data_IF_416914342346
#
_entry.id   IF_416914342346
#
_cell.length_a   1.000
_cell.length_b   1.000
_cell.length_c   1.000
_cell.angle_alpha   90.00
_cell.angle_beta   90.00
_cell.angle_gamma   90.00
#
_symmetry.space_group_name_H-M   'P 1'
#
loop_
_entity.id
_entity.type
_entity.pdbx_description
1 polymer ?
#
# COMPACT_ATOMS: atom_id res chain seq x y z
N UNK A 1 16.95 5.09 -5.90
CA UNK A 1 16.74 6.05 -6.61
C UNK A 1 17.61 7.00 -6.86
N UNK A 2 17.67 8.37 -7.62
CA UNK A 2 18.32 9.30 -8.18
C UNK A 2 17.56 10.27 -8.45
N UNK A 3 18.18 11.68 -8.72
CA UNK A 3 17.40 12.75 -9.26
C UNK A 3 18.36 13.29 -10.50
N UNK A 4 17.69 13.90 -11.37
CA UNK A 4 18.17 15.18 -12.19
C UNK A 4 17.69 16.42 -12.08
N UNK A 5 18.01 17.60 -12.49
CA UNK A 5 17.81 18.97 -12.80
C UNK A 5 16.24 19.02 -12.44
N UNK A 6 15.58 18.42 -13.37
CA UNK A 6 14.29 18.23 -13.87
C UNK A 6 13.24 16.75 -13.27
N UNK A 7 13.73 15.84 -12.86
CA UNK A 7 13.37 14.79 -12.95
C UNK A 7 14.13 13.91 -11.88
N UNK A 8 13.00 13.13 -10.93
CA UNK A 8 12.87 11.96 -9.97
C UNK A 8 12.83 10.89 -10.49
N UNK A 9 13.72 9.97 -9.97
CA UNK A 9 13.85 8.81 -10.77
C UNK A 9 13.78 7.54 -9.74
N UNK A 10 13.12 6.76 -9.43
CA UNK A 10 12.85 5.38 -8.89
C UNK A 10 13.32 4.27 -9.73
N UNK A 11 14.49 3.17 -9.54
CA UNK A 11 14.50 2.09 -10.09
C UNK A 11 14.32 0.96 -9.06
N UNK A 12 12.90 0.52 -9.76
CA UNK A 12 12.57 -0.45 -8.90
C UNK A 12 12.46 -1.99 -9.97
N UNK A 13 12.06 -2.70 -9.18
CA UNK A 13 11.70 -4.32 -9.56
C UNK A 13 10.33 -4.10 -11.10
N UNK A 14 11.04 -4.74 -12.14
CA UNK A 14 9.63 -4.68 -13.07
C UNK A 14 8.97 -5.69 -12.81
N UNK A 15 7.66 -5.22 -12.56
CA UNK A 15 6.32 -6.31 -13.14
C UNK A 15 5.66 -6.52 -13.90
N UNK A 16 5.81 -7.92 -14.87
CA UNK A 16 5.60 -7.69 -16.36
C UNK A 16 4.32 -8.02 -17.04
N UNK A 17 4.25 -8.67 -15.61
CA UNK A 17 2.25 -9.53 -15.50
C UNK A 17 1.39 -8.74 -15.83
N UNK A 18 1.30 -7.22 -15.62
CA UNK A 18 0.49 -5.99 -15.94
C UNK A 18 -0.13 -6.27 -14.58
N UNK A 19 -1.35 -5.60 -13.57
CA UNK A 19 -2.00 -5.51 -13.12
C UNK A 19 -3.20 -6.70 -12.48
N UNK A 20 -3.46 -5.81 -11.15
CA UNK A 20 -4.76 -7.07 -10.66
C UNK A 20 -5.80 -6.49 -10.90
N UNK A 21 -6.16 -5.17 -11.42
CA UNK A 21 -7.05 -4.33 -12.10
C UNK A 21 -7.74 -5.21 -13.57
N UNK A 22 -6.63 -5.29 -14.42
CA UNK A 22 -6.46 -5.95 -15.41
C UNK A 22 -6.64 -7.16 -15.43
N UNK A 23 -6.51 -8.35 -14.81
CA UNK A 23 -6.66 -9.93 -14.22
C UNK A 23 -7.92 -9.62 -14.36
N UNK A 24 -8.65 -8.46 -13.13
CA UNK A 24 -10.16 -8.70 -12.92
C UNK A 24 -10.99 -8.32 -14.04
N UNK A 25 -10.70 -7.61 -14.75
CA UNK A 25 -11.84 -6.95 -16.15
C UNK A 25 -11.32 -7.76 -17.46
N UNK A 26 -10.49 -8.81 -17.27
CA UNK A 26 -10.01 -9.95 -18.70
C UNK A 26 -11.16 -10.70 -18.96
N UNK A 27 -11.28 -11.00 -19.82
CA UNK A 27 -12.50 -12.07 -20.36
C UNK A 27 -11.60 -13.65 -19.63
N UNK A 28 -10.39 -13.61 -19.64
CA UNK A 28 -9.81 -14.78 -18.39
C UNK A 28 -9.99 -14.60 -16.97
N UNK A 29 -10.76 -13.50 -16.67
CA UNK A 29 -11.22 -12.93 -14.81
C UNK A 29 -12.34 -14.52 -14.82
N UNK A 30 -13.07 -14.92 -16.07
CA UNK A 30 -14.36 -15.57 -15.71
C UNK A 30 -14.32 -17.08 -15.45
N UNK A 31 -12.26 -17.42 -15.56
CA UNK A 31 -11.65 -18.36 -15.57
C UNK A 31 -11.28 -18.79 -14.50
N UNK A 32 -10.99 -17.80 -13.66
CA UNK A 32 -10.44 -17.85 -12.02
C UNK A 32 -11.25 -18.57 -11.55
N UNK A 33 -10.86 -20.04 -10.43
CA UNK A 33 -11.57 -20.95 -9.50
C UNK A 33 -11.58 -19.40 -8.31
N UNK A 34 -12.27 -20.08 -7.59
CA UNK A 34 -12.05 -19.20 -6.15
C UNK A 34 -10.64 -19.43 -5.58
N UNK A 35 -9.91 -20.78 -5.89
CA UNK A 35 -8.28 -21.00 -5.39
C UNK A 35 -7.79 -20.29 -5.98
N UNK A 36 -8.14 -19.98 -6.95
CA UNK A 36 -6.81 -19.12 -7.84
C UNK A 36 -7.06 -17.48 -7.52
N UNK A 37 -8.65 -17.26 -7.30
CA UNK A 37 -8.82 -15.63 -6.43
C UNK A 37 -8.03 -15.97 -5.21
N UNK A 38 -8.29 -16.98 -4.18
CA UNK A 38 -7.62 -17.11 -3.03
C UNK A 38 -6.34 -17.39 -2.70
N UNK A 39 -5.55 -17.47 -3.54
CA UNK A 39 -3.48 -17.48 -3.89
C UNK A 39 -3.54 -16.68 -4.12
N UNK A 40 -4.37 -15.06 -4.67
CA UNK A 40 -3.92 -13.93 -5.03
C UNK A 40 -4.12 -13.49 -3.46
N UNK A 41 -5.23 -13.72 -3.11
CA UNK A 41 -5.49 -12.61 -1.94
C UNK A 41 -4.89 -13.31 -0.80
N UNK A 42 -4.20 -14.35 -0.34
CA UNK A 42 -3.00 -14.90 0.63
C UNK A 42 -1.74 -13.93 0.13
N UNK A 43 -1.46 -13.86 -0.73
CA UNK A 43 -0.65 -12.75 -1.05
C UNK A 43 -0.66 -11.52 -0.45
N UNK A 44 -1.48 -11.14 -1.01
CA UNK A 44 -1.79 -9.64 -0.72
C UNK A 44 -2.33 -9.32 0.91
N UNK A 45 -2.48 -10.36 1.59
CA UNK A 45 -2.65 -10.57 3.17
C UNK A 45 -1.19 -10.74 4.14
N UNK A 46 -0.31 -11.50 3.13
CA UNK A 46 1.23 -11.63 3.39
C UNK A 46 1.92 -10.14 3.30
N UNK A 47 1.58 -9.35 2.43
CA UNK A 47 2.44 -8.27 1.76
C UNK A 47 1.68 -7.20 3.22
N UNK A 48 0.29 -7.53 2.84
CA UNK A 48 -0.11 -6.42 3.70
C UNK A 48 0.38 -6.58 5.74
N UNK A 49 0.76 -7.50 6.05
CA UNK A 49 1.07 -7.98 7.69
C UNK A 49 2.45 -7.85 7.68
N UNK A 50 3.10 -7.51 6.54
CA UNK A 50 4.51 -7.38 6.70
C UNK A 50 5.23 -5.91 6.80
N UNK A 51 4.46 -5.02 5.99
CA UNK A 51 4.08 -3.50 6.24
C UNK A 51 3.80 -3.11 7.64
N UNK A 52 2.87 -4.01 8.21
CA UNK A 52 2.09 -3.49 9.31
C UNK A 52 3.17 -4.07 10.28
N UNK A 53 3.41 -4.78 10.49
CA UNK A 53 4.70 -5.69 11.32
C UNK A 53 5.91 -4.31 10.99
N UNK A 54 6.04 -3.72 10.31
CA UNK A 54 7.10 -2.57 10.22
C UNK A 54 6.27 -1.16 10.45
N UNK A 55 5.11 -1.56 10.84
CA UNK A 55 4.19 -0.15 11.73
C UNK A 55 4.02 0.75 10.36
N UNK A 56 3.67 0.00 8.80
CA UNK A 56 3.59 0.60 7.46
C UNK A 56 2.09 0.40 7.20
N UNK A 57 1.33 1.75 7.24
CA UNK A 57 0.11 1.42 6.19
C UNK A 57 -0.43 1.78 4.95
N UNK A 58 -0.70 0.70 3.88
CA UNK A 58 -0.49 1.23 2.66
C UNK A 58 -1.53 2.50 2.12
N UNK A 59 -2.68 2.55 2.64
CA UNK A 59 -4.04 3.68 2.76
C UNK A 59 -4.19 3.45 0.91
N UNK A 60 -3.49 3.00 -0.11
CA UNK A 60 -4.51 3.33 -0.91
C UNK A 60 -4.14 2.20 -1.82
N UNK A 61 -4.62 0.58 -1.17
CA UNK A 61 -4.73 -0.78 -1.50
C UNK A 61 -5.62 -0.88 -2.31
N UNK A 62 -5.46 -1.41 -4.10
CA UNK A 62 -6.91 -1.40 -5.02
C UNK A 62 -5.78 -2.00 -5.80
N UNK A 63 -7.05 -2.74 -6.63
CA UNK A 63 -6.39 -3.53 -7.48
C UNK A 63 -5.17 -2.74 -9.04
N UNK A 64 -5.44 -1.53 -8.99
CA UNK A 64 -4.34 -1.12 -9.85
C UNK A 64 -3.05 -0.94 -9.10
N UNK A 65 -2.77 -0.85 -7.70
CA UNK A 65 -1.54 -0.98 -7.09
C UNK A 65 -0.81 -2.33 -6.67
N UNK A 66 -1.89 -3.35 -7.58
CA UNK A 66 -1.36 -4.93 -6.88
C UNK A 66 -0.51 -5.35 -8.45
N UNK A 67 0.53 -5.41 -8.81
CA UNK A 67 0.85 -6.15 -9.82
C UNK A 67 1.58 -6.99 -9.23
N UNK A 68 1.47 -7.88 -11.07
CA UNK A 68 1.71 -9.08 -11.67
C UNK A 68 2.96 -9.61 -11.83
N UNK A 69 4.28 -9.59 -11.74
CA UNK A 69 5.05 -10.45 -11.85
C UNK A 69 5.62 -11.23 -12.79
N UNK A 70 6.44 -11.05 -13.47
CA UNK A 70 6.99 -12.55 -14.74
C UNK A 70 6.63 -14.00 -14.40
N UNK A 71 6.70 -14.29 -13.24
CA UNK A 71 6.70 -15.50 -12.12
C UNK A 71 4.79 -15.44 -12.11
N UNK A 72 4.57 -14.75 -12.66
CA UNK A 72 2.91 -14.84 -11.68
C UNK A 72 2.25 -14.30 -10.44
N UNK A 73 3.33 -14.07 -9.47
CA UNK A 73 3.63 -13.39 -8.07
C UNK A 73 2.89 -12.32 -8.16
N UNK A 74 2.67 -11.87 -6.95
CA UNK A 74 2.03 -10.29 -6.86
C UNK A 74 3.14 -9.51 -6.15
N UNK A 75 3.04 -8.41 -6.86
CA UNK A 75 3.84 -6.92 -6.25
C UNK A 75 3.01 -6.31 -5.90
N UNK A 76 2.99 -5.56 -4.16
CA UNK A 76 2.36 -4.14 -3.90
C UNK A 76 3.22 -3.30 -4.20
N UNK A 77 2.29 -2.45 -4.76
CA UNK A 77 3.68 -1.06 -5.32
C UNK A 77 3.14 0.38 -4.60
N UNK A 78 3.12 2.00 -5.57
CA UNK A 78 2.60 2.85 -5.25
C UNK A 78 2.43 3.33 -3.79
N UNK A 79 3.50 3.53 -3.19
CA UNK A 79 3.49 3.20 -1.27
C UNK A 79 3.11 5.06 -1.52
N UNK A 80 3.21 5.90 -2.59
CA UNK A 80 2.74 7.09 -2.58
C UNK A 80 1.69 8.19 -1.43
N UNK A 81 0.77 7.09 -0.75
CA UNK A 81 0.05 7.38 0.35
C UNK A 81 0.36 6.27 1.11
N UNK A 82 1.43 5.83 1.42
CA UNK A 82 1.07 5.12 2.45
C UNK A 82 2.36 5.74 3.75
N UNK A 83 1.85 5.15 4.78
CA UNK A 83 2.62 6.55 6.24
C UNK A 83 2.86 5.08 7.42
N UNK A 84 4.23 5.74 7.82
CA UNK A 84 4.39 4.71 9.08
C UNK A 84 2.90 5.75 10.03
N UNK A 85 3.02 4.37 11.42
CA UNK A 85 1.72 4.84 12.22
C UNK A 85 2.57 5.77 13.04
N UNK A 86 1.75 7.31 13.10
CA UNK A 86 2.43 8.42 13.63
C UNK A 86 2.79 8.58 14.76
N UNK A 87 4.35 8.52 15.10
CA UNK A 87 4.49 9.01 16.43
C UNK A 87 3.34 10.11 17.42
N UNK A 88 3.33 10.91 16.22
CA UNK A 88 2.31 12.38 17.17
C UNK A 88 0.74 11.38 17.46
N UNK A 89 0.50 10.51 16.72
CA UNK A 89 -0.96 9.90 17.06
C UNK A 89 -1.23 9.33 18.65
N UNK A 90 0.20 8.77 18.46
CA UNK A 90 0.09 8.21 20.15
C UNK A 90 0.66 9.02 21.39
N UNK A 91 1.40 10.35 20.75
CA UNK A 91 1.81 11.50 21.67
C UNK A 91 0.32 12.17 21.84
N UNK A 92 -0.52 12.16 20.91
CA UNK A 92 -2.08 12.93 20.65
C UNK A 92 -2.64 12.17 21.95
N UNK A 93 -2.53 10.66 21.68
CA UNK A 93 -3.43 9.91 22.77
C UNK A 93 -3.01 10.17 24.01
N UNK A 94 -1.41 10.12 23.93
CA UNK A 94 -1.19 10.49 25.29
C UNK A 94 -1.65 11.86 25.99
N UNK A 95 -1.52 12.74 25.24
CA UNK A 95 -2.17 14.57 25.55
C UNK A 95 -3.15 14.41 26.03
N UNK A 96 -4.40 13.76 25.06
CA UNK A 96 -5.48 13.83 25.32
C UNK A 96 -5.81 13.17 27.01
N UNK A 97 -5.63 11.96 26.93
CA UNK A 97 -5.62 11.21 28.47
C UNK A 97 -4.91 11.77 29.84
N UNK A 98 -3.76 12.39 29.19
CA UNK A 98 -3.11 13.23 30.77
C UNK A 98 -3.86 14.95 30.77
N UNK A 99 -5.07 15.39 29.99
CA UNK A 99 -5.91 16.89 29.90
C UNK A 99 -4.79 17.43 29.94
N UNK A 100 -3.47 17.08 29.34
CA UNK A 100 -2.63 18.29 28.85
C UNK A 100 -2.82 18.39 26.61
N UNK A 101 -2.91 19.87 26.75
CA UNK A 101 -3.11 20.54 25.54
C UNK A 101 -1.78 20.41 24.68
N UNK A 102 -1.27 19.70 24.10
CA UNK A 102 -0.06 19.99 23.70
C UNK A 102 0.25 20.24 22.18
N UNK A 103 -1.22 19.98 21.68
CA UNK A 103 -1.87 20.92 20.11
C UNK A 103 -2.98 21.47 19.96
N UNK A 104 -2.91 22.49 18.94
CA UNK A 104 -4.03 23.26 18.76
C UNK A 104 -5.16 22.76 18.62
N UNK A 105 -6.22 22.61 18.54
CA UNK A 105 -7.60 22.32 17.82
C UNK A 105 -7.34 22.54 16.12
N UNK A 106 -6.55 23.51 15.80
CA UNK A 106 -6.22 23.84 14.48
C UNK A 106 -5.26 22.71 13.72
N UNK A 107 -4.25 22.17 14.64
CA UNK A 107 -3.22 21.69 14.05
C UNK A 107 -4.35 20.17 14.53
N UNK A 108 -4.36 19.66 15.07
CA UNK A 108 -5.20 18.57 15.14
C UNK A 108 -6.35 18.46 13.85
N UNK A 109 -7.01 19.24 13.50
CA UNK A 109 -7.88 19.04 12.28
C UNK A 109 -6.76 18.70 10.62
N UNK A 110 -5.59 19.84 10.77
CA UNK A 110 -4.83 19.73 9.65
C UNK A 110 -4.17 18.11 9.43
N UNK A 111 -3.88 17.84 10.24
CA UNK A 111 -2.61 16.12 10.82
C UNK A 111 -4.41 15.36 10.27
N UNK A 112 -5.84 15.21 10.98
CA UNK A 112 -6.82 14.71 10.67
C UNK A 112 -6.55 14.40 8.93
N UNK A 113 -7.19 15.88 8.21
CA UNK A 113 -7.15 16.29 6.54
C UNK A 113 -6.35 15.35 5.94
N UNK A 114 -4.57 15.31 6.36
CA UNK A 114 -3.49 14.33 6.22
C UNK A 114 -3.73 13.28 5.59
N UNK A 115 -4.53 12.49 6.42
CA UNK A 115 -5.03 11.19 6.75
C UNK A 115 -6.30 10.83 5.56
N UNK A 116 -6.97 11.62 5.59
CA UNK A 116 -8.52 11.46 4.88
C UNK A 116 -7.81 11.63 2.92
N UNK A 117 -6.99 10.54 3.04
CA UNK A 117 -6.23 10.18 1.51
C UNK A 117 -6.82 8.83 1.36
N UNK A 118 -6.58 8.51 -0.42
CA UNK A 118 -6.94 6.91 -0.57
C UNK A 118 -8.04 6.85 -1.69
N UNK A 119 -8.24 5.80 -2.85
CA UNK A 119 -9.09 6.07 -4.09
C UNK A 119 -10.82 5.61 -3.16
N UNK A 120 -11.50 6.77 -3.59
CA UNK A 120 -13.09 6.36 -2.51
C UNK A 120 -13.22 5.01 -2.50
N UNK A 121 -13.62 4.28 -3.66
CA UNK A 121 -14.12 3.10 -3.76
C UNK A 121 -13.62 2.25 -3.14
N UNK A 122 -12.36 2.14 -2.44
CA UNK A 122 -11.41 1.36 -1.62
C UNK A 122 -11.54 2.01 -0.45
N UNK A 123 -11.72 3.15 -0.33
CA UNK A 123 -11.32 4.00 1.54
C UNK A 123 -12.37 3.14 1.97
N UNK A 124 -11.93 3.04 3.68
CA UNK A 124 -12.62 2.25 4.61
C UNK A 124 -13.49 3.54 5.33
N UNK A 125 -14.91 2.94 6.35
CA UNK A 125 -15.58 4.15 6.51
C UNK A 125 -15.04 5.12 7.74
N UNK A 126 -13.83 4.90 8.45
CA UNK A 126 -13.47 5.42 9.61
C UNK A 126 -12.80 6.60 9.12
N UNK A 127 -12.35 6.64 7.70
CA UNK A 127 -11.58 7.27 6.42
C UNK A 127 -12.11 8.80 6.44
N UNK A 128 -13.78 8.29 6.19
CA UNK A 128 -14.01 9.57 5.41
C UNK A 128 -14.87 10.33 6.89
N UNK A 129 -15.10 9.40 8.41
CA UNK A 129 -15.82 10.03 9.65
C UNK A 129 -14.71 11.20 10.39
N UNK A 130 -13.36 10.86 9.45
CA UNK A 130 -12.19 11.96 10.13
C UNK A 130 -12.81 13.24 10.25
N UNK A 131 -13.15 13.72 9.08
CA UNK A 131 -13.17 15.42 8.44
C UNK A 131 -14.31 16.14 9.27
N UNK A 132 -15.52 15.52 9.98
CA UNK A 132 -16.59 15.14 10.54
C UNK A 132 -16.83 15.15 11.63
N UNK A 133 -16.09 14.57 12.38
CA UNK A 133 -16.13 14.01 13.75
C UNK A 133 -15.72 14.86 14.76
N UNK A 134 -16.46 15.90 15.47
CA UNK A 134 -15.42 16.94 16.43
C UNK A 134 -14.43 16.14 17.54
N UNK A 135 -13.10 16.70 17.31
CA UNK A 135 -12.06 16.73 18.04
C UNK A 135 -12.21 15.94 19.46
N UNK A 136 -13.51 16.09 20.25
CA UNK A 136 -13.89 15.85 21.62
C UNK A 136 -14.35 14.75 21.82
N UNK A 137 -15.43 14.01 20.29
CA UNK A 137 -15.83 13.12 19.68
C UNK A 137 -14.48 12.25 19.48
N UNK A 138 -13.42 12.34 18.36
CA UNK A 138 -12.61 11.92 17.89
C UNK A 138 -12.24 10.59 18.99
N UNK A 139 -11.93 9.13 19.09
CA UNK A 139 -11.51 8.60 19.89
C UNK A 139 -9.60 7.57 19.03
N UNK A 140 -9.56 8.98 19.91
CA UNK A 140 -8.21 8.63 19.33
C UNK A 140 -7.10 7.48 19.21
N UNK A 141 -7.46 6.36 20.27
CA UNK A 141 -7.21 4.90 19.80
C UNK A 141 -7.16 4.31 18.41
N UNK A 142 -8.14 5.09 18.03
CA UNK A 142 -8.51 4.07 16.70
C UNK A 142 -7.80 4.38 15.50
N UNK A 143 -7.90 5.79 15.22
CA UNK A 143 -7.42 6.67 13.85
C UNK A 143 -6.34 5.72 13.00
N UNK A 144 -7.01 5.30 11.54
CA UNK A 144 -6.43 5.07 10.23
C UNK A 144 -4.94 4.18 10.70
N UNK A 145 -5.41 3.21 11.91
CA UNK A 145 -4.92 1.83 11.70
C UNK A 145 -4.82 1.07 10.56
N UNK A 146 -4.04 -0.08 10.59
CA UNK A 146 -3.82 -1.14 9.63
C UNK A 146 -5.40 -1.90 9.42
N UNK A 147 -6.19 -1.45 9.67
CA UNK A 147 -7.89 -1.71 9.67
C UNK A 147 -8.41 -0.92 8.63
N UNK A 148 -7.55 -0.20 8.08
CA UNK A 148 -8.22 0.88 6.71
C UNK A 148 -7.64 -0.69 5.41
N UNK A 149 -6.47 -0.91 5.26
CA UNK A 149 -6.27 -2.03 4.33
C UNK A 149 -7.16 -3.04 4.11
N UNK A 150 -7.18 -3.46 5.75
CA UNK A 150 -8.48 -4.71 6.11
C UNK A 150 -9.51 -4.70 5.19
N UNK A 151 -10.17 -3.28 5.17
CA UNK A 151 -11.33 -2.65 4.53
C UNK A 151 -11.28 -2.90 3.10
N UNK A 152 -10.09 -2.12 2.58
CA UNK A 152 -9.65 -2.35 1.20
C UNK A 152 -9.39 -3.73 0.53
N UNK A 153 -8.79 -4.58 1.27
CA UNK A 153 -8.25 -6.16 1.20
C UNK A 153 -9.63 -6.62 1.10
N UNK A 154 -10.82 -6.63 1.59
CA UNK A 154 -12.43 -7.12 1.73
C UNK A 154 -12.94 -6.62 0.45
N UNK A 155 -12.80 -5.45 -0.08
CA UNK A 155 -13.45 -4.41 -1.52
C UNK A 155 -12.41 -5.75 -2.62
N UNK A 156 -11.24 -5.81 -2.31
CA UNK A 156 -10.46 -6.63 -3.72
C UNK A 156 -11.23 -7.88 -3.30
N UNK A 157 -11.09 -8.69 -2.59
CA UNK A 157 -11.66 -10.15 -2.43
C UNK A 157 -13.09 -10.20 -2.88
N UNK A 158 -14.11 -9.09 -2.72
CA UNK A 158 -15.38 -8.87 -3.28
C UNK A 158 -15.17 -8.74 -4.74
N UNK A 159 -14.54 -7.90 -5.03
CA UNK A 159 -14.55 -7.86 -7.07
C UNK A 159 -13.79 -8.85 -8.04
N UNK A 160 -12.85 -9.55 -6.71
CA UNK A 160 -12.11 -10.37 -7.58
C UNK A 160 -12.77 -11.99 -7.44
N UNK A 161 -13.71 -12.49 -6.49
CA UNK A 161 -14.46 -13.81 -6.36
C UNK A 161 -15.69 -12.82 -7.19
N UNK A 162 -16.51 -12.24 -7.04
CA UNK A 162 -17.98 -11.73 -7.61
C UNK A 162 -17.93 -11.12 -8.55
N UNK A 163 -16.90 -10.59 -9.15
CA UNK A 163 -17.25 -9.76 -10.48
C UNK A 163 -17.84 -8.55 -10.31
N UNK A 164 -18.24 -8.18 -9.35
CA UNK A 164 -19.27 -7.10 -9.07
C UNK A 164 -18.35 -6.29 -7.78
N UNK A 165 -18.74 -4.77 -7.82
CA UNK A 165 -18.26 -4.04 -6.86
C UNK A 165 -19.54 -3.70 -5.49
N UNK A 166 -18.86 -4.28 -4.43
CA UNK A 166 -19.08 -4.61 -3.11
C UNK A 166 -20.67 -2.91 -3.00
N UNK A 167 -19.98 -1.72 -3.55
CA UNK A 167 -20.74 -0.70 -3.30
C UNK A 167 -20.95 -0.16 -4.34
N UNK A 168 -21.87 0.74 -4.31
CA UNK A 168 -22.17 1.21 -5.76
C UNK A 168 -21.79 2.70 -5.51
N UNK A 169 -21.95 3.44 -6.88
CA UNK A 169 -21.48 5.03 -6.74
C UNK A 169 -22.66 5.86 -5.55
N UNK A 170 -23.50 5.53 -5.52
CA UNK A 170 -24.36 6.18 -4.32
C UNK A 170 -24.53 5.84 -2.69
N UNK A 171 -24.04 4.69 -2.42
CA UNK A 171 -23.43 4.06 -1.46
C UNK A 171 -22.06 4.29 -0.94
N UNK A 172 -21.47 4.87 -1.95
CA UNK A 172 -19.85 5.63 -1.75
C UNK A 172 -20.08 7.01 -1.39
N UNK A 173 -21.11 7.76 -2.17
CA UNK A 173 -21.34 9.09 -1.71
C UNK A 173 -22.26 8.85 -0.16
N UNK A 174 -23.12 7.73 0.30
CA UNK A 174 -23.23 7.90 1.51
C UNK A 174 -22.72 7.21 2.73
N UNK A 175 -21.56 6.26 2.45
CA UNK A 175 -20.48 6.62 2.94
C UNK A 175 -19.97 7.72 2.99
N UNK A 176 -19.24 8.11 2.25
CA UNK A 176 -18.47 10.25 2.47
C UNK A 176 -19.70 11.15 3.07
N UNK A 177 -20.90 10.35 3.34
CA UNK A 177 -21.45 11.58 4.07
C UNK A 177 -22.08 10.60 5.67
N UNK A 178 -21.45 10.07 5.93
CA UNK A 178 -20.95 9.19 7.30
C UNK A 178 -21.94 8.12 7.84
N UNK A 179 -23.35 8.07 6.54
CA UNK A 179 -24.30 7.04 7.05
C UNK A 179 -23.68 5.52 6.27
N UNK A 180 -24.25 4.17 7.46
CA UNK A 180 -23.95 3.03 7.16
C UNK A 180 -24.35 2.09 5.52
N UNK A 181 -23.28 2.11 5.00
CA UNK A 181 -23.99 1.09 3.80
C UNK A 181 -23.12 -0.66 3.47
N UNK A 182 -24.76 -1.39 3.79
CA UNK A 182 -23.78 -2.71 3.26
C UNK A 182 -23.42 -2.86 2.17
N UNK A 183 -22.54 -3.81 1.75
CA UNK A 183 -21.89 -4.36 0.95
C UNK A 183 -23.54 -5.00 -0.25
N UNK A 184 -23.26 -4.97 -1.45
CA UNK A 184 -24.51 -5.52 -2.36
C UNK A 184 -24.19 -6.85 -2.11
N UNK A 185 -24.09 -7.68 -0.88
CA UNK A 185 -24.57 -9.12 -1.00
C UNK A 185 -26.31 -9.35 -1.95
N UNK A 186 -26.61 -8.80 -1.95
CA UNK A 186 -28.23 -8.41 -2.00
C UNK A 186 -28.77 -9.28 -3.67
N UNK A 187 -27.71 -9.20 -4.18
CA UNK A 187 -28.85 -9.61 -6.29
C UNK A 187 -29.06 -11.47 -5.51
N UNK A 188 -28.66 -12.31 -4.27
CA UNK A 188 -28.22 -13.34 -4.36
C UNK A 188 -28.82 -14.06 -3.36
N UNK A 189 -29.96 -15.01 -3.04
CA UNK A 189 -29.91 -16.01 -1.67
C UNK A 189 -28.39 -16.68 -1.52
N UNK A 190 -28.25 -16.79 -0.31
CA UNK A 190 -27.35 -17.91 0.06
C UNK A 190 -26.97 -19.08 -0.89
N UNK A 191 -28.11 -19.79 -1.37
CA UNK A 191 -27.95 -20.58 -2.51
C UNK A 191 -27.47 -20.17 -4.07
N UNK A 192 -27.60 -18.97 -4.13
CA UNK A 192 -26.99 -18.22 -5.59
C UNK A 192 -25.78 -17.57 -5.18
N UNK A 193 -25.01 -17.66 -3.95
CA UNK A 193 -23.40 -17.36 -4.14
C UNK A 193 -22.57 -18.12 -4.57
N UNK A 194 -22.16 -17.78 -5.90
CA UNK A 194 -21.10 -18.38 -6.73
C UNK A 194 -19.58 -18.69 -5.62
N UNK A 195 -19.61 -18.50 -4.30
CA UNK A 195 -18.57 -18.27 -3.40
C UNK A 195 -18.77 -19.19 -2.53
N UNK A 196 -17.80 -19.80 -1.86
CA UNK A 196 -17.73 -20.81 -0.40
C UNK A 196 -18.53 -19.92 0.95
N UNK A 197 -18.63 -20.35 1.53
CA UNK A 197 -19.14 -20.11 3.17
C UNK A 197 -17.60 -18.88 3.88
N UNK A 198 -16.90 -19.75 3.85
CA UNK A 198 -15.65 -19.48 4.24
C UNK A 198 -15.12 -18.23 3.59
N UNK A 199 -15.37 -18.32 2.27
CA UNK A 199 -15.04 -16.55 1.44
C UNK A 199 -15.78 -15.59 1.64
N UNK A 200 -17.30 -15.80 2.04
CA UNK A 200 -18.00 -14.85 2.16
C UNK A 200 -17.59 -14.78 4.03
N UNK A 201 -17.62 -15.26 4.78
CA UNK A 201 -16.96 -15.10 5.99
C UNK A 201 -16.06 -13.82 6.31
N UNK A 202 -14.69 -14.46 5.46
CA UNK A 202 -14.18 -13.27 5.37
C UNK A 202 -14.75 -11.90 5.01
N UNK A 203 -15.08 -11.89 3.69
CA UNK A 203 -15.61 -10.46 3.09
C UNK A 203 -16.33 -10.19 4.10
N UNK A 204 -17.31 -10.64 4.96
CA UNK A 204 -18.20 -10.14 5.68
C UNK A 204 -17.14 -9.41 7.11
N UNK A 205 -16.47 -10.14 7.86
CA UNK A 205 -14.94 -10.14 8.70
C UNK A 205 -14.28 -8.86 8.75
N UNK A 206 -13.58 -8.68 7.03
CA UNK A 206 -13.25 -7.23 6.61
C UNK A 206 -13.91 -5.71 6.19
N UNK A 207 -15.36 -6.26 5.87
CA UNK A 207 -16.51 -5.07 5.43
C UNK A 207 -17.28 -4.74 6.83
N UNK A 208 -16.96 -4.70 7.66
CA UNK A 208 -17.65 -4.43 9.11
C UNK A 208 -17.26 -2.91 8.85
N UNK A 209 -18.41 -1.99 8.92
CA UNK A 209 -18.29 -0.35 9.39
C UNK A 209 -17.64 -0.10 10.38
N UNK A 210 -17.66 -0.63 11.52
CA UNK A 210 -16.93 -0.37 12.61
C UNK A 210 -15.65 -1.26 12.50
N UNK A 211 -14.46 -0.11 12.78
CA UNK A 211 -12.81 -0.92 12.48
C UNK A 211 -12.59 -1.74 13.62
N UNK A 212 -13.29 -1.74 15.07
CA UNK A 212 -12.86 -2.22 16.12
C UNK A 212 -13.45 -3.88 15.77
N UNK A 213 -14.88 -4.56 15.47
CA UNK A 213 -15.54 -5.31 15.09
C UNK A 213 -14.81 -6.06 13.86
N UNK A 214 -13.49 -5.42 13.13
CA UNK A 214 -13.30 -5.91 11.98
C UNK A 214 -12.10 -6.71 11.76
N UNK A 215 -12.51 -7.72 11.10
CA UNK A 215 -11.43 -8.69 11.23
C UNK A 215 -10.07 -8.48 10.92
N UNK A 216 -8.65 -8.89 11.43
CA UNK A 216 -7.77 -8.15 11.38
C UNK A 216 -7.23 -7.23 12.39
N UNK A 217 -8.34 -6.45 12.99
CA UNK A 217 -8.04 -5.33 13.69
C UNK A 217 -7.03 -4.97 15.08
N UNK A 218 -7.54 -6.06 15.63
CA UNK A 218 -6.78 -6.88 17.14
C UNK A 218 -5.58 -8.02 16.16
N UNK A 219 -5.58 -8.20 15.55
CA UNK A 219 -5.14 -9.16 15.43
C UNK A 219 -5.20 -10.19 13.65
N UNK A 220 -3.72 -9.55 12.92
CA UNK A 220 -3.86 -9.68 11.38
C UNK A 220 -3.57 -11.35 11.80
N UNK A 221 -3.40 -11.98 12.50
CA UNK A 221 -2.86 -13.72 12.41
C UNK A 221 -4.42 -13.98 12.24
N UNK A 222 -5.70 -13.58 12.50
CA UNK A 222 -7.04 -14.30 12.38
C UNK A 222 -7.17 -14.13 10.90
N UNK A 223 -6.64 -13.32 10.37
CA UNK A 223 -7.05 -13.33 8.85
C UNK A 223 -6.30 -14.37 7.67
N UNK A 224 -4.60 -14.51 7.97
CA UNK A 224 -3.76 -15.64 7.59
C UNK A 224 -4.46 -17.05 7.99
N UNK A 225 -4.86 -16.91 9.40
CA UNK A 225 -6.06 -18.75 9.98
C UNK A 225 -7.23 -18.46 9.30
N UNK A 226 -7.69 -17.79 8.79
CA UNK A 226 -9.01 -17.83 7.93
C UNK A 226 -9.51 -19.18 7.22
N UNK A 227 -10.28 -19.86 7.57
CA UNK A 227 -10.76 -21.25 6.95
C UNK A 227 -10.85 -21.27 5.50
N UNK A 228 -10.87 -20.36 5.12
CA UNK A 228 -10.42 -19.83 3.74
C UNK A 228 -9.47 -20.67 2.95
N UNK A 229 -8.43 -19.97 3.91
CA UNK A 229 -7.12 -20.21 3.22
C UNK A 229 -6.08 -21.22 4.10
N UNK A 230 -7.03 -22.36 4.66
CA UNK A 230 -6.87 -23.61 5.21
C UNK A 230 -6.03 -24.82 4.48
N UNK A 231 -5.94 -24.45 2.79
CA UNK A 231 -5.64 -25.19 2.00
C UNK A 231 -4.13 -24.71 1.53
N UNK A 232 -3.59 -23.83 1.56
CA UNK A 232 -2.55 -22.58 1.21
C UNK A 232 -1.47 -22.89 2.19
N UNK A 233 -0.37 -23.23 1.59
CA UNK A 233 0.82 -23.27 2.60
C UNK A 233 1.10 -22.16 3.10
N UNK A 234 1.34 -21.32 3.41
CA UNK A 234 1.93 -19.54 3.63
C UNK A 234 3.41 -19.38 3.78
N UNK A 235 4.27 -21.21 4.07
CA UNK A 235 6.06 -20.98 3.76
C UNK A 235 5.85 -20.97 2.49
N UNK A 236 5.29 -22.01 1.73
CA UNK A 236 5.70 -22.02 0.29
C UNK A 236 5.26 -21.05 -0.60
N UNK A 237 4.56 -20.24 -0.34
CA UNK A 237 3.48 -19.41 -0.64
C UNK A 237 5.04 -17.58 -0.89
N UNK A 238 5.29 -18.11 0.64
CA UNK A 238 6.15 -16.68 1.27
C UNK A 238 7.68 -17.34 0.27
N UNK A 239 8.01 -18.36 -0.27
CA UNK A 239 9.18 -18.83 -0.75
C UNK A 239 8.60 -19.21 -2.42
N UNK A 240 7.81 -18.91 -2.70
CA UNK A 240 6.99 -18.80 -4.34
C UNK A 240 7.54 -20.06 -4.76
N UNK A 241 6.83 -21.42 -3.83
CA UNK A 241 7.09 -22.47 -4.55
C UNK A 241 6.08 -23.24 -4.73
N UNK A 242 5.07 -22.76 -4.76
CA UNK A 242 3.22 -22.68 -4.96
C UNK A 242 3.18 -22.49 -7.24
N UNK A 243 2.49 -23.32 -7.49
CA UNK A 243 2.17 -22.87 -9.35
C UNK A 243 1.22 -21.26 -9.06
N UNK A 244 1.52 -20.36 -9.37
CA UNK A 244 0.61 -19.77 -9.71
C UNK A 244 -0.25 -19.74 -10.75
N UNK A 245 -1.62 -18.76 -10.29
CA UNK A 245 -3.03 -19.16 -11.41
C UNK A 245 -2.36 -18.66 -13.05
N UNK A 246 -2.17 -17.67 -12.98
CA UNK A 246 -2.14 -16.82 -14.16
C UNK A 246 -0.53 -16.66 -14.67
N UNK A 247 0.06 -18.03 -15.31
CA UNK A 247 1.25 -18.04 -16.19
C UNK A 247 1.27 -17.89 -17.43
N UNK A 248 0.64 -16.17 -17.45
CA UNK A 248 0.16 -16.14 -19.18
C UNK A 248 0.71 -14.72 -19.62
N UNK A 249 1.77 -14.47 -19.66
CA UNK A 249 2.91 -13.22 -20.84
C UNK A 249 3.65 -14.04 -21.71
N UNK A 250 3.70 -13.61 -22.95
CA UNK A 250 4.48 -14.23 -23.81
C UNK A 250 5.56 -13.41 -23.29
N UNK A 251 7.30 -13.17 -23.04
CA UNK A 251 8.05 -12.43 -22.99
C UNK A 251 7.84 -11.76 -24.14
N UNK A 252 7.79 -10.46 -24.03
CA UNK A 252 7.72 -9.65 -24.77
C UNK A 252 8.77 -9.86 -26.24
N UNK A 253 8.53 -10.45 -27.25
CA UNK A 253 9.27 -11.01 -28.24
C UNK A 253 11.26 -10.11 -28.63
N UNK A 254 10.71 -9.12 -28.17
CA UNK A 254 12.39 -8.62 -27.86
C UNK A 254 12.27 -7.14 -26.82
N UNK A 255 13.33 -7.71 -25.53
CA UNK A 255 13.66 -7.10 -25.08
C UNK A 255 14.92 -5.91 -26.01
N UNK A 256 14.09 -4.63 -25.87
CA UNK A 256 15.40 -3.97 -26.62
C UNK A 256 16.95 -3.57 -26.33
N UNK A 257 17.64 -4.07 -26.62
CA UNK A 257 19.33 -3.81 -26.33
C UNK A 257 19.26 -2.38 -26.41
N UNK A 258 19.21 -1.97 -25.09
CA UNK A 258 19.96 -0.43 -24.97
C UNK A 258 21.39 -0.55 -25.11
N UNK A 259 22.19 0.24 -26.45
CA UNK A 259 23.53 -0.17 -26.22
C UNK A 259 24.22 1.04 -25.20
N UNK A 260 23.53 1.69 -24.80
CA UNK A 260 24.02 2.84 -23.55
C UNK A 260 22.66 3.25 -23.19
N UNK A 261 22.87 3.83 -21.63
CA UNK A 261 22.15 4.30 -20.52
C UNK A 261 21.77 5.64 -21.65
N UNK A 262 22.29 6.06 -21.75
CA UNK A 262 21.85 7.76 -22.77
C UNK A 262 20.81 7.37 -23.77
N UNK A 263 21.19 5.91 -24.80
CA UNK A 263 20.02 5.80 -25.96
C UNK A 263 18.72 5.38 -25.06
N UNK A 264 18.52 4.64 -23.57
CA UNK A 264 17.39 4.29 -22.94
C UNK A 264 16.56 5.43 -22.66
N UNK A 265 17.62 7.11 -22.07
CA UNK A 265 16.95 8.35 -21.64
C UNK A 265 16.79 8.58 -22.90
N UNK A 266 16.83 8.62 -23.97
CA UNK A 266 16.73 9.87 -24.49
C UNK A 266 15.49 9.32 -25.65
N UNK A 267 15.21 7.50 -25.77
CA UNK A 267 14.01 6.89 -26.16
C UNK A 267 13.04 7.09 -24.85
N UNK A 268 13.01 6.50 -23.78
CA UNK A 268 12.12 7.38 -22.51
C UNK A 268 11.81 8.84 -23.08
N UNK A 269 12.68 9.80 -23.12
CA UNK A 269 12.04 11.03 -23.27
C UNK A 269 10.98 11.25 -24.67
N UNK A 270 11.46 10.78 -25.69
CA UNK A 270 10.97 10.20 -26.78
C UNK A 270 9.17 9.86 -26.59
N UNK A 271 8.97 9.03 -26.00
CA UNK A 271 8.38 8.19 -25.50
C UNK A 271 6.81 9.20 -24.51
N UNK A 272 7.49 9.72 -23.73
CA UNK A 272 7.29 10.70 -22.92
C UNK A 272 6.42 11.62 -23.52
N UNK A 273 7.55 12.74 -24.24
CA UNK A 273 6.52 13.61 -25.17
C UNK A 273 5.74 13.12 -26.11
N UNK A 274 5.68 11.98 -26.44
CA UNK A 274 4.58 11.42 -27.49
C UNK A 274 3.36 10.78 -26.94
N UNK A 275 3.21 10.90 -25.31
CA UNK A 275 1.71 10.36 -24.72
C UNK A 275 1.59 11.64 -23.99
N UNK A 276 2.58 12.63 -24.35
CA UNK A 276 2.07 14.08 -23.83
C UNK A 276 1.06 14.72 -24.62
N UNK A 277 1.20 14.52 -25.96
CA UNK A 277 0.43 15.11 -27.42
C UNK A 277 -1.12 15.18 -26.82
N UNK A 278 -1.27 14.42 -25.77
CA UNK A 278 -2.55 14.29 -25.80
C UNK A 278 -3.20 15.91 -24.49
N UNK A 279 -2.53 15.81 -23.74
CA UNK A 279 -2.68 17.34 -22.78
C UNK A 279 -2.38 18.42 -23.42
N UNK A 280 -3.55 19.39 -23.74
CA UNK A 280 -3.39 20.11 -24.32
C UNK A 280 -2.71 21.79 -23.48
N UNK A 281 -1.68 22.58 -24.11
CA UNK A 281 -0.23 22.72 -23.86
C UNK A 281 -0.48 24.22 -23.43
N UNK A 282 -1.00 24.83 -22.68
CA UNK A 282 -0.61 26.47 -22.10
C UNK A 282 -0.43 26.50 -21.21
N UNK A 283 -0.51 25.45 -19.83
CA UNK A 283 0.07 25.74 -18.43
C UNK A 283 1.27 25.19 -18.20
N UNK A 284 1.98 23.96 -18.66
CA UNK A 284 2.96 22.81 -18.47
C UNK A 284 4.14 23.62 -19.19
N UNK A 285 4.97 24.64 -17.72
CA UNK A 285 6.13 24.49 -18.23
C UNK A 285 7.08 23.50 -18.44
N UNK A 286 7.54 23.34 -19.74
CA UNK A 286 8.92 22.38 -20.10
C UNK A 286 9.99 22.52 -19.22
N UNK A 287 10.03 21.76 -18.14
CA UNK A 287 10.91 21.67 -17.15
C UNK A 287 11.81 21.27 -17.52
N UNK A 288 12.25 20.58 -18.92
CA UNK A 288 13.48 19.96 -19.86
C UNK A 288 14.29 21.69 -20.28
N UNK A 289 13.45 22.91 -20.42
CA UNK A 289 13.91 24.27 -21.04
C UNK A 289 13.89 24.99 -19.97
N UNK A 290 13.18 24.84 -18.68
CA UNK A 290 13.78 26.08 -17.83
C UNK A 290 13.51 24.56 -16.29
N UNK A 291 14.33 24.23 -15.69
CA UNK A 291 14.53 23.55 -14.65
C UNK A 291 13.68 24.34 -13.45
N UNK A 292 13.71 23.88 -12.42
CA UNK A 292 12.71 24.57 -11.29
C UNK A 292 14.00 25.34 -10.64
N UNK A 293 13.64 26.59 -10.05
CA UNK A 293 14.55 27.04 -8.92
C UNK A 293 15.25 26.31 -8.23
N UNK A 294 16.29 26.87 -7.70
CA UNK A 294 17.09 26.07 -6.61
C UNK A 294 16.05 26.21 -5.77
N UNK A 295 15.28 26.86 -4.74
CA UNK A 295 14.60 26.59 -3.91
C UNK A 295 13.55 25.54 -3.58
N UNK A 296 13.27 25.32 -5.03
CA UNK A 296 12.66 24.08 -5.17
C UNK A 296 13.18 23.07 -5.31
N UNK A 297 14.47 22.70 -6.19
CA UNK A 297 15.32 21.92 -6.17
C UNK A 297 15.87 21.07 -4.69
N UNK A 298 15.90 22.15 -3.40
CA UNK A 298 16.39 21.78 -2.19
C UNK A 298 15.27 21.07 -1.42
N UNK A 299 13.98 20.96 -1.74
CA UNK A 299 12.82 20.19 -1.43
C UNK A 299 13.36 18.61 -1.75
N UNK A 300 14.06 18.17 -2.42
CA UNK A 300 14.50 16.60 -3.32
C UNK A 300 15.68 16.73 -2.41
N UNK A 301 16.73 17.29 -1.61
CA UNK A 301 17.69 17.00 -1.30
C UNK A 301 17.96 16.20 -0.21
N UNK A 302 18.23 14.83 -0.46
CA UNK A 302 17.73 13.49 0.30
C UNK A 302 17.26 12.34 -0.68
N UNK A 303 16.58 12.65 -1.24
CA UNK A 303 15.96 11.78 -2.04
C UNK A 303 17.01 10.75 -2.69
N UNK A 304 18.18 10.70 -3.37
CA UNK A 304 18.91 9.73 -3.52
C UNK A 304 18.93 8.68 -2.43
N UNK A 305 19.21 7.47 -2.93
CA UNK A 305 19.41 6.27 -1.95
C UNK A 305 19.30 5.24 -3.08
N UNK A 306 20.55 4.16 -2.35
CA UNK A 306 20.78 2.91 -2.82
C UNK A 306 20.40 1.85 -1.80
N UNK A 307 19.22 1.11 -2.33
CA UNK A 307 18.89 0.17 -1.17
C UNK A 307 20.31 -1.28 -0.82
N UNK A 308 20.76 -1.43 0.23
CA UNK A 308 21.60 -2.14 0.50
C UNK A 308 21.44 -3.51 0.07
N UNK A 309 20.20 -4.23 -0.09
CA UNK A 309 19.71 -5.33 -0.79
C UNK A 309 21.18 -5.23 -2.24
N UNK A 310 20.24 -4.56 -3.19
CA UNK A 310 20.68 -4.13 -4.53
C UNK A 310 22.00 -4.03 -4.44
N UNK A 311 22.82 -3.30 -3.72
CA UNK A 311 24.38 -3.21 -3.32
C UNK A 311 24.89 -4.87 -2.70
N UNK A 312 23.89 -5.80 -2.19
CA UNK A 312 24.43 -7.11 -1.35
C UNK A 312 24.38 -7.99 -3.23
N UNK A 313 23.35 -7.90 -3.83
CA UNK A 313 23.01 -8.63 -4.73
C UNK A 313 23.97 -8.19 -6.51
N UNK A 314 23.96 -6.99 -6.62
CA UNK A 314 24.58 -6.56 -8.14
C UNK A 314 26.02 -6.53 -7.78
N UNK A 315 26.89 -5.91 -6.50
CA UNK A 315 28.08 -5.78 -6.41
C UNK A 315 28.97 -6.57 -5.42
N UNK A 316 28.32 -7.41 -4.50
CA UNK A 316 29.33 -8.34 -3.75
C UNK A 316 30.32 -8.09 -3.04
N UNK A 317 30.10 -6.83 -2.58
CA UNK A 317 30.89 -6.29 -0.93
C UNK A 317 30.35 -5.98 0.29
N UNK A 318 29.64 -7.51 0.76
CA UNK A 318 29.07 -7.96 2.08
C UNK A 318 29.41 -7.33 2.95
N UNK A 319 30.64 -7.84 3.15
CA UNK A 319 31.85 -7.69 4.36
C UNK A 319 31.97 -6.09 4.41
N UNK A 320 31.61 -5.07 3.50
CA UNK A 320 32.30 -3.61 3.76
C UNK A 320 30.69 -3.12 4.23
N UNK A 321 29.34 -3.35 3.53
CA UNK A 321 28.54 -3.22 4.20
C UNK A 321 28.30 -3.27 5.20
N UNK A 322 28.21 -4.74 5.77
CA UNK A 322 27.94 -4.91 7.08
C UNK A 322 28.72 -4.25 8.59
N UNK A 323 30.18 -3.96 7.78
CA UNK A 323 30.99 -3.18 8.54
C UNK A 323 30.28 -1.63 8.71
N UNK A 324 29.80 -1.10 7.47
CA UNK A 324 29.35 0.15 7.56
C UNK A 324 28.05 0.68 8.23
N UNK A 325 27.15 -0.63 8.01
CA UNK A 325 25.58 -0.80 8.61
C UNK A 325 26.06 -0.77 10.59
N UNK A 326 27.10 -1.78 10.71
CA UNK A 326 27.44 -1.69 12.42
C UNK A 326 27.66 -0.22 12.84
N UNK A 327 28.88 0.53 12.17
CA UNK A 327 29.74 1.54 12.49
C UNK A 327 28.75 2.73 12.50
N UNK A 328 27.17 2.48 11.49
CA UNK A 328 26.19 3.83 11.80
C UNK A 328 25.21 3.09 13.39
N UNK A 329 24.75 2.27 13.15
CA UNK A 329 23.54 1.47 14.94
C UNK A 329 25.04 2.08 15.66
N UNK A 330 26.45 1.66 15.59
CA UNK A 330 26.91 2.23 16.61
C UNK A 330 27.10 3.66 16.74
N UNK A 331 27.20 4.22 15.93
CA UNK A 331 26.61 5.86 15.94
C UNK A 331 25.28 6.74 16.43
N UNK A 332 24.68 5.43 15.98
CA UNK A 332 22.90 5.92 16.65
C UNK A 332 23.09 5.51 18.12
N UNK A 333 23.46 4.43 18.17
CA UNK A 333 23.49 4.51 19.62
C UNK A 333 24.42 4.83 20.79
N UNK A 334 25.65 5.69 20.36
CA UNK A 334 26.07 6.84 20.86
C UNK A 334 25.52 7.96 21.03
N UNK A 335 25.22 8.96 19.82
CA UNK A 335 23.59 9.98 20.08
C UNK A 335 22.93 9.48 20.33
N UNK A 336 22.33 8.31 20.84
CA UNK A 336 21.27 8.05 22.20
C UNK A 336 21.74 8.17 23.15
N UNK A 337 22.96 8.09 23.35
CA UNK A 337 23.92 7.87 25.04
C UNK A 337 24.05 9.31 25.48
N UNK A 338 24.47 10.40 24.24
CA UNK A 338 24.41 11.38 24.29
C UNK A 338 23.25 12.46 24.64
N UNK A 339 22.52 12.48 24.16
CA UNK A 339 21.13 12.96 24.19
C UNK A 339 20.45 12.66 25.51
N UNK A 340 20.52 11.62 26.71
CA UNK A 340 19.93 11.55 27.74
C UNK A 340 18.89 10.43 27.44
N UNK A 341 18.70 10.19 26.53
CA UNK A 341 17.55 9.38 26.26
C UNK A 341 17.51 7.41 26.01
N UNK A 342 19.04 7.18 27.12
CA UNK A 342 19.62 6.30 27.23
C UNK A 342 18.66 5.20 28.06
N UNK A 343 18.06 5.68 28.90
CA UNK A 343 16.64 4.27 29.97
C UNK A 343 15.72 3.83 28.97
N UNK A 344 15.20 4.46 27.87
CA UNK A 344 14.04 3.54 27.57
C UNK A 344 14.13 2.20 26.48
N UNK A 345 15.33 1.71 26.46
CA UNK A 345 15.50 0.80 25.63
C UNK A 345 16.16 -0.13 26.69
N UNK A 346 15.86 -0.45 27.76
CA UNK A 346 16.24 -1.61 28.54
C UNK A 346 15.13 -2.52 29.31
N UNK A 347 14.43 -2.40 28.58
CA UNK A 347 12.93 -3.17 29.17
C UNK A 347 12.76 -4.14 28.06
N UNK A 348 13.20 -4.84 27.17
CA UNK A 348 13.08 -6.01 26.18
C UNK A 348 14.53 -6.88 26.13
N UNK A 349 14.22 -7.87 27.83
CA UNK A 349 14.95 -8.73 27.52
C UNK A 349 13.86 -9.63 27.86
#
# INVERSE_FOLDING_TARGET
AFQTQTMVMMCLDLAGGGDLHGIIRSEASHSLTEGACMFYMAQIALALHHLHDMNIMHRDLKPDNVLVGNDGYLMLTDLGLATVEPVWLNDLKRAYADGKNLMTKKQIRHMLRMCCCGTKRYMAPEIWQLEKTEIEDLNVSHWCGPSVDWWAFGVICFELILKLRPFTSHQITELSLGNRVTPQWGNWAPSQWKCSPPAVDLMKGCLVDDCRDRLGTDNEVMILRHDVFKYIDFEKLFAKELDAPVTKQKKPSKRPSWTSFENCMAELQKKFQQEQRGFSNEKMVDWLKSPPEEKDQEIFKGFEYVAPSTLKEELGIEKELAKLHKESVERQNEFAKHTGFGDMLALEK
#
